data_IF_995817178556
#
_entry.id   IF_995817178556
#
_cell.length_a   1.000
_cell.length_b   1.000
_cell.length_c   1.000
_cell.angle_alpha   90.00
_cell.angle_beta   90.00
_cell.angle_gamma   90.00
#
_symmetry.space_group_name_H-M   'P 1'
#
loop_
_entity.id
_entity.type
_entity.pdbx_description
1 polymer ?
#
# COMPACT_ATOMS: atom_id res chain seq x y z
N UNK A 1 -47.19 2.18 -0.27
CA UNK A 1 -45.62 2.26 0.81
C UNK A 1 -44.54 1.44 0.21
N UNK A 2 -44.69 0.22 -0.86
CA UNK A 2 -44.02 -0.32 -1.22
C UNK A 2 -42.72 -0.41 -2.06
N UNK A 3 -42.71 0.52 -3.21
CA UNK A 3 -42.14 0.69 -3.94
C UNK A 3 -40.31 1.48 -3.52
N UNK A 4 -41.11 2.16 -2.53
CA UNK A 4 -39.84 3.05 -1.68
C UNK A 4 -38.76 2.14 -0.87
N UNK A 5 -39.81 1.48 -0.39
CA UNK A 5 -38.84 0.45 0.70
C UNK A 5 -38.09 -0.23 -0.15
N UNK A 6 -38.76 -0.55 -1.08
CA UNK A 6 -37.91 -1.93 -2.08
C UNK A 6 -36.63 -1.52 -3.17
N UNK A 7 -37.28 -0.06 -3.44
CA UNK A 7 -35.96 0.80 -3.68
C UNK A 7 -34.49 1.10 -2.99
N UNK A 8 -35.25 1.45 -1.78
CA UNK A 8 -33.91 1.75 -0.79
C UNK A 8 -32.84 0.54 -0.43
N UNK A 9 -34.16 -0.64 -0.33
CA UNK A 9 -33.01 -2.25 -0.25
C UNK A 9 -32.12 -2.24 -1.31
N UNK A 10 -32.73 -2.46 -2.57
CA UNK A 10 -31.78 -2.41 -3.84
C UNK A 10 -30.47 -1.65 -4.04
N UNK A 11 -30.51 -0.18 -3.46
CA UNK A 11 -29.58 1.08 -3.71
C UNK A 11 -28.69 0.16 -2.56
N UNK A 12 -29.41 -0.80 -0.75
CA UNK A 12 -28.47 -0.54 -0.31
C UNK A 12 -27.16 -1.47 -0.58
N UNK A 13 -28.21 -2.43 -1.39
CA UNK A 13 -27.41 -3.87 -1.57
C UNK A 13 -26.09 -3.60 -2.69
N UNK A 14 -26.77 -2.47 -3.54
CA UNK A 14 -25.92 -2.08 -4.68
C UNK A 14 -24.82 -1.84 -4.40
N UNK A 15 -24.59 -0.49 -3.41
CA UNK A 15 -24.17 0.04 -2.97
C UNK A 15 -22.49 -1.07 -1.72
N UNK A 16 -23.31 -1.95 -1.06
CA UNK A 16 -23.12 -3.41 0.04
C UNK A 16 -22.45 -4.24 -1.31
N UNK A 17 -22.62 -4.49 -2.87
CA UNK A 17 -21.93 -5.16 -3.38
C UNK A 17 -20.60 -4.74 -3.75
N UNK A 18 -20.87 -2.98 -4.73
CA UNK A 18 -20.05 -2.26 -5.28
C UNK A 18 -18.32 -1.96 -3.88
N UNK A 19 -18.90 -1.72 -2.75
CA UNK A 19 -17.98 -2.01 -1.19
C UNK A 19 -17.63 -2.98 -1.53
N UNK A 20 -17.57 -4.03 -1.27
CA UNK A 20 -17.62 -5.78 -1.65
C UNK A 20 -16.64 -5.99 -2.83
N UNK A 21 -16.84 -5.97 -3.67
CA UNK A 21 -15.93 -5.63 -5.11
C UNK A 21 -14.56 -4.98 -5.23
N UNK A 22 -14.72 -3.16 -4.86
CA UNK A 22 -13.85 -2.27 -4.63
C UNK A 22 -12.33 -3.24 -3.31
N UNK A 23 -13.14 -3.40 -2.18
CA UNK A 23 -12.60 -4.15 -1.25
C UNK A 23 -11.56 -5.42 -1.57
N UNK A 24 -12.44 -6.15 -2.75
CA UNK A 24 -11.70 -7.50 -3.52
C UNK A 24 -10.27 -6.65 -4.03
N UNK A 25 -10.87 -5.58 -5.10
CA UNK A 25 -9.70 -5.42 -5.99
C UNK A 25 -8.49 -4.87 -5.25
N UNK A 26 -9.04 -3.76 -4.07
CA UNK A 26 -7.63 -3.74 -3.01
C UNK A 26 -6.80 -5.10 -2.80
N UNK A 27 -7.14 -5.84 -2.20
CA UNK A 27 -6.46 -7.41 -1.63
C UNK A 27 -5.64 -7.52 -2.64
N UNK A 28 -6.63 -8.00 -3.92
CA UNK A 28 -5.62 -8.50 -5.17
C UNK A 28 -4.72 -7.60 -6.25
N UNK A 29 -4.96 -6.11 -5.85
CA UNK A 29 -4.10 -5.18 -6.28
C UNK A 29 -2.75 -5.07 -4.95
N UNK A 30 -3.11 -5.84 -3.83
CA UNK A 30 -1.78 -5.48 -2.64
C UNK A 30 -1.07 -6.77 -2.94
N UNK A 31 -1.98 -7.53 -3.08
CA UNK A 31 -1.14 -9.61 -2.93
C UNK A 31 -0.57 -9.21 -4.31
N UNK A 32 -0.98 -8.64 -6.10
CA UNK A 32 0.20 -8.60 -7.11
C UNK A 32 1.17 -8.02 -6.76
N UNK A 33 0.89 -6.60 -5.89
CA UNK A 33 2.22 -5.94 -5.82
C UNK A 33 3.04 -6.50 -4.65
N UNK A 34 2.78 -6.83 -3.81
CA UNK A 34 4.04 -7.81 -2.69
C UNK A 34 4.23 -9.34 -3.52
N UNK A 35 3.92 -9.63 -4.44
CA UNK A 35 4.45 -10.74 -5.86
C UNK A 35 5.39 -10.08 -6.15
N UNK A 36 5.20 -9.12 -6.77
CA UNK A 36 5.85 -8.28 -8.32
C UNK A 36 7.18 -7.80 -7.23
N UNK A 37 7.20 -7.60 -6.11
CA UNK A 37 8.10 -7.01 -5.08
C UNK A 37 8.88 -8.06 -4.65
N UNK A 38 8.45 -9.15 -3.85
CA UNK A 38 9.36 -10.64 -4.21
C UNK A 38 9.95 -10.84 -5.41
N UNK A 39 9.18 -10.75 -6.42
CA UNK A 39 9.79 -10.86 -7.64
C UNK A 39 11.25 -10.06 -7.55
N UNK A 40 11.22 -8.71 -7.68
CA UNK A 40 12.06 -7.91 -8.54
C UNK A 40 13.46 -8.46 -7.30
N UNK A 41 13.00 -8.22 -5.84
CA UNK A 41 14.43 -8.41 -5.06
C UNK A 41 15.03 -9.73 -4.96
N UNK A 42 14.53 -10.75 -5.80
CA UNK A 42 14.86 -11.96 -6.38
C UNK A 42 15.40 -12.13 -7.60
N UNK A 43 15.41 -11.23 -8.92
CA UNK A 43 15.39 -11.19 -9.99
C UNK A 43 16.63 -9.82 -9.88
N UNK A 44 17.16 -9.52 -9.13
CA UNK A 44 17.68 -8.05 -9.72
C UNK A 44 18.11 -7.59 -10.75
N UNK A 45 19.03 -8.39 -11.01
CA UNK A 45 19.56 -8.12 -13.29
C UNK A 45 18.56 -7.80 -13.85
N UNK A 46 17.45 -8.63 -13.92
CA UNK A 46 16.50 -8.65 -14.87
C UNK A 46 15.64 -7.42 -14.60
N UNK A 47 14.84 -7.29 -12.93
CA UNK A 47 14.57 -5.61 -12.60
C UNK A 47 15.11 -4.41 -12.95
N UNK A 48 16.77 -4.31 -12.58
CA UNK A 48 17.36 -3.37 -13.58
C UNK A 48 17.01 -3.15 -14.91
N UNK A 49 17.44 -4.18 -15.72
CA UNK A 49 16.79 -3.96 -17.69
C UNK A 49 15.70 -3.63 -17.36
N UNK A 50 14.76 -4.00 -16.95
CA UNK A 50 13.40 -3.46 -16.69
C UNK A 50 13.35 -2.05 -16.57
N UNK A 51 13.63 -1.44 -15.25
CA UNK A 51 14.01 -0.12 -15.12
C UNK A 51 14.83 0.65 -16.15
N UNK A 52 16.18 0.31 -16.72
CA UNK A 52 16.88 1.08 -17.77
C UNK A 52 15.47 1.16 -18.73
N UNK A 53 15.13 0.33 -19.72
CA UNK A 53 14.73 0.34 -20.33
C UNK A 53 13.27 0.99 -20.21
N UNK A 54 12.41 1.10 -18.99
CA UNK A 54 10.74 2.05 -19.25
C UNK A 54 11.16 2.67 -18.86
N UNK A 55 12.23 3.22 -17.90
CA UNK A 55 11.86 4.78 -16.99
C UNK A 55 13.13 5.21 -17.91
N UNK A 56 13.64 4.80 -18.72
CA UNK A 56 14.86 5.77 -19.91
C UNK A 56 16.16 6.05 -18.99
N UNK A 57 16.53 5.50 -17.87
CA UNK A 57 17.31 5.75 -17.09
C UNK A 57 19.02 5.86 -18.05
N UNK A 58 19.77 6.78 -17.74
CA UNK A 58 20.92 7.23 -18.54
C UNK A 58 22.23 6.44 -17.84
N UNK A 59 21.76 6.34 -16.42
CA UNK A 59 23.10 5.29 -15.19
C UNK A 59 23.72 4.16 -16.28
N UNK A 60 24.77 3.63 -15.79
CA UNK A 60 25.24 2.78 -16.03
C UNK A 60 24.75 1.34 -15.28
N UNK A 61 24.18 0.41 -15.86
CA UNK A 61 23.35 -1.01 -15.44
C UNK A 61 24.08 -1.11 -13.69
N UNK A 62 25.60 -1.01 -13.33
CA UNK A 62 26.13 -1.24 -12.71
C UNK A 62 25.66 -0.49 -11.27
N UNK A 63 25.24 1.10 -11.55
CA UNK A 63 24.89 1.97 -10.60
C UNK A 63 23.54 1.75 -10.38
N UNK A 64 22.76 1.38 -10.97
CA UNK A 64 20.92 0.84 -10.93
C UNK A 64 21.41 -0.56 -10.01
N UNK A 65 22.39 -1.58 -10.01
CA UNK A 65 22.12 -2.18 -9.14
C UNK A 65 22.79 -2.10 -7.84
N UNK A 66 22.90 -0.62 -7.67
CA UNK A 66 23.50 -0.48 -6.07
C UNK A 66 22.16 -0.08 -5.01
N UNK A 67 21.03 0.18 -5.56
CA UNK A 67 19.84 0.46 -5.23
C UNK A 67 19.81 -0.70 -4.45
N UNK A 68 20.39 -1.63 -4.81
CA UNK A 68 19.39 -2.43 -3.58
C UNK A 68 20.25 -2.85 -2.49
N UNK A 69 21.69 -2.46 -2.01
CA UNK A 69 22.41 -1.79 -0.70
C UNK A 69 21.39 -1.19 0.04
N UNK A 70 20.46 -0.37 -0.60
CA UNK A 70 19.63 0.59 0.15
C UNK A 70 18.21 0.02 0.51
N UNK A 71 18.02 -1.28 -0.12
CA UNK A 71 16.77 -1.69 -0.05
C UNK A 71 16.53 -2.74 0.77
N UNK A 72 17.37 -3.34 1.70
CA UNK A 72 17.13 -5.02 2.48
C UNK A 72 15.64 -5.29 2.42
N UNK A 73 15.26 -6.30 2.09
CA UNK A 73 13.76 -6.88 2.46
C UNK A 73 13.03 -6.65 3.31
N UNK A 74 13.32 -6.31 4.22
CA UNK A 74 12.69 -6.04 5.60
C UNK A 74 12.50 -4.83 5.81
N UNK A 75 12.80 -3.45 5.10
CA UNK A 75 12.66 -2.35 5.66
C UNK A 75 11.37 -1.92 3.81
N UNK A 76 11.93 -2.62 2.89
CA UNK A 76 10.76 -2.48 1.19
C UNK A 76 9.34 -3.42 1.54
N UNK A 77 9.00 -4.09 2.93
CA UNK A 77 8.35 -4.74 3.66
C UNK A 77 6.76 -4.01 3.45
N UNK A 78 5.88 -3.84 2.88
CA UNK A 78 4.53 -3.59 2.83
C UNK A 78 3.74 -3.23 3.92
N UNK A 79 3.47 -4.74 4.41
CA UNK A 79 3.08 -4.79 5.87
C UNK A 79 3.68 -5.80 6.68
N UNK A 80 3.42 -5.34 8.02
CA UNK A 80 3.00 -3.90 8.72
C UNK A 80 4.08 -2.99 8.93
N UNK A 81 3.27 -1.92 8.16
CA UNK A 81 4.35 -0.73 8.07
C UNK A 81 5.12 -0.54 8.87
N UNK A 82 6.26 0.23 9.38
CA UNK A 82 6.90 0.23 10.01
C UNK A 82 7.46 2.01 10.21
N UNK A 83 7.70 2.24 11.38
CA UNK A 83 7.96 3.53 11.72
C UNK A 83 6.71 4.48 12.19
N UNK A 84 5.76 4.25 11.99
CA UNK A 84 4.43 5.22 12.51
C UNK A 84 4.28 5.32 14.08
N UNK A 85 5.17 5.32 14.42
CA UNK A 85 4.92 5.50 16.00
C UNK A 85 5.86 6.66 15.66
N UNK A 86 6.96 6.34 15.83
CA UNK A 86 8.06 7.12 15.14
C UNK A 86 7.58 8.72 14.36
N UNK A 87 7.00 8.82 13.36
CA UNK A 87 6.37 9.61 12.34
C UNK A 87 5.53 10.03 13.33
N UNK A 88 4.77 9.72 13.96
CA UNK A 88 3.35 10.49 14.49
C UNK A 88 4.10 11.02 16.04
N UNK A 89 5.44 10.89 16.16
CA UNK A 89 5.62 11.96 17.46
C UNK A 89 6.52 12.64 17.14
N UNK A 90 7.24 12.56 15.84
CA UNK A 90 8.09 13.70 14.87
C UNK A 90 6.90 15.00 14.76
N UNK A 91 5.26 14.17 13.60
CA UNK A 91 4.69 15.51 13.64
C UNK A 91 3.66 15.80 14.40
N UNK A 92 4.24 15.36 15.58
CA UNK A 92 3.65 15.70 17.12
C UNK A 92 4.68 17.13 17.18
N UNK A 93 5.79 16.76 17.75
CA UNK A 93 7.38 17.67 17.99
C UNK A 93 7.46 18.49 16.75
N UNK A 94 7.54 18.42 15.51
CA UNK A 94 7.27 19.35 14.54
C UNK A 94 6.16 20.15 14.20
N UNK A 95 4.78 19.59 15.49
CA UNK A 95 3.57 20.54 15.00
C UNK A 95 2.79 20.31 13.47
N UNK A 96 3.26 19.37 12.76
CA UNK A 96 2.35 18.99 11.91
C UNK A 96 0.95 18.16 12.39
N UNK A 97 0.93 17.87 13.89
CA UNK A 97 -0.30 17.64 14.09
C UNK A 97 -0.84 18.41 15.87
N UNK A 98 -1.65 18.93 15.99
CA UNK A 98 -2.22 19.42 17.30
C UNK A 98 -1.73 19.18 18.66
N UNK A 99 -2.62 17.29 18.07
CA UNK A 99 -2.48 16.76 19.38
C UNK A 99 -2.16 15.48 18.99
N UNK A 100 -2.16 14.65 19.95
CA UNK A 100 -1.53 12.94 19.57
C UNK A 100 -2.38 12.37 19.27
N UNK A 101 -2.53 11.63 18.21
CA UNK A 101 -3.26 10.25 17.48
C UNK A 101 -3.75 9.30 18.91
N UNK A 102 -4.74 9.21 18.93
CA UNK A 102 -5.76 7.85 19.27
C UNK A 102 -4.69 6.34 18.48
N UNK A 103 -5.07 5.07 19.42
CA UNK A 103 -4.44 3.79 18.51
C UNK A 103 -5.79 3.73 17.39
N UNK A 104 -6.80 3.85 18.03
CA UNK A 104 -8.21 3.33 16.81
C UNK A 104 -8.07 4.55 15.60
N UNK A 105 -7.64 5.86 15.68
CA UNK A 105 -7.65 7.13 14.38
C UNK A 105 -5.71 6.51 13.67
N UNK A 106 -5.50 6.13 14.54
CA UNK A 106 -4.01 5.35 13.56
C UNK A 106 -4.37 3.94 12.77
N UNK A 107 -5.17 3.04 13.09
CA UNK A 107 -5.74 1.91 12.52
C UNK A 107 -6.36 2.38 11.03
N UNK A 108 -7.36 3.86 11.78
CA UNK A 108 -8.42 4.12 10.26
C UNK A 108 -7.71 4.48 9.09
N UNK A 109 -6.73 4.63 9.36
CA UNK A 109 -5.34 5.51 8.42
C UNK A 109 -4.69 4.39 7.57
N UNK A 110 -4.28 3.30 8.31
CA UNK A 110 -3.84 1.74 7.71
C UNK A 110 -4.37 1.24 7.10
N UNK A 111 -4.58 0.68 6.14
CA UNK A 111 -5.71 0.19 4.78
C UNK A 111 -5.01 -1.50 5.58
N UNK A 112 -4.83 -1.91 6.84
CA UNK A 112 -4.57 -2.86 7.55
C UNK A 112 -5.40 -4.12 6.94
N UNK A 113 -6.81 -4.05 6.98
CA UNK A 113 -7.91 -4.97 6.79
C UNK A 113 -7.76 -5.90 5.84
N UNK A 114 -6.77 -4.70 4.37
CA UNK A 114 -6.47 -5.24 3.03
C UNK A 114 -5.41 -5.64 2.96
N UNK A 115 -4.38 -6.13 4.07
CA UNK A 115 -2.82 -6.62 4.10
C UNK A 115 -3.22 -7.68 3.19
N UNK A 116 -2.32 -8.37 2.41
CA UNK A 116 -2.52 -9.48 1.87
C UNK A 116 -1.68 -10.59 3.47
N UNK A 117 -2.20 -11.84 3.60
CA UNK A 117 -2.02 -12.82 4.42
C UNK A 117 -0.30 -13.37 3.64
#
# INVERSE_FOLDING_TARGET
>A
MCAIVARAISLSRDQNRQGQERSGDVRKLLRIRKEALDWILAHREAAAEIWIKRANLKEPKAVILRTWDFYPRETVAMFPPKGVEQNLADALKFKFIKEPLTPEQVRQMIASEFAPE
#
